data_IF_467120218335
#
_entry.id   IF_467120218335
#
_cell.length_a   1.000
_cell.length_b   1.000
_cell.length_c   1.000
_cell.angle_alpha   90.00
_cell.angle_beta   90.00
_cell.angle_gamma   90.00
#
_symmetry.space_group_name_H-M   'P 1'
#
loop_
_entity.id
_entity.type
_entity.pdbx_description
1 polymer ?
#
# COMPACT_ATOMS: atom_id res chain seq x y z
N UNK A 1 38.34 21.25 -35.39
CA UNK A 1 37.21 21.26 -35.03
C UNK A 1 37.98 21.93 -33.62
N UNK A 2 37.83 22.63 -32.96
CA UNK A 2 37.77 23.30 -32.43
C UNK A 2 37.89 22.85 -31.24
N UNK A 3 38.73 22.40 -30.97
CA UNK A 3 39.12 21.68 -29.79
C UNK A 3 39.37 22.62 -28.43
N UNK A 4 39.34 23.40 -28.64
CA UNK A 4 39.58 24.56 -27.83
C UNK A 4 38.44 24.48 -27.03
N UNK A 5 37.21 24.29 -27.65
CA UNK A 5 36.17 24.53 -27.30
C UNK A 5 35.37 23.27 -26.22
N UNK A 6 35.66 23.28 -25.36
CA UNK A 6 35.53 22.14 -24.55
C UNK A 6 33.74 21.93 -23.98
N UNK A 7 33.22 22.51 -24.88
CA UNK A 7 31.46 21.95 -24.76
C UNK A 7 31.31 20.75 -25.44
N UNK A 8 29.84 20.03 -25.34
CA UNK A 8 29.54 18.95 -26.25
C UNK A 8 29.72 19.15 -27.83
N UNK A 9 29.33 18.33 -28.15
CA UNK A 9 29.44 18.27 -29.59
C UNK A 9 27.57 17.93 -29.60
N UNK A 10 26.98 18.70 -30.83
CA UNK A 10 25.43 18.25 -30.65
C UNK A 10 25.46 16.82 -31.35
N UNK A 11 26.15 15.86 -31.49
CA UNK A 11 25.67 14.56 -31.53
C UNK A 11 25.81 14.09 -30.34
N UNK A 12 27.04 14.57 -29.37
CA UNK A 12 27.15 13.94 -27.94
C UNK A 12 26.20 14.03 -27.35
N UNK A 13 25.49 15.12 -27.39
CA UNK A 13 24.22 15.27 -26.85
C UNK A 13 23.02 14.69 -27.13
N UNK A 14 23.08 14.25 -28.29
CA UNK A 14 21.70 13.64 -28.93
C UNK A 14 22.10 12.06 -28.36
N UNK A 15 23.14 11.45 -28.45
CA UNK A 15 23.52 10.31 -28.04
C UNK A 15 23.07 9.68 -26.47
N UNK A 16 23.34 11.33 -25.89
CA UNK A 16 23.47 10.80 -24.21
C UNK A 16 21.83 11.09 -23.63
N UNK A 17 21.11 11.86 -24.68
CA UNK A 17 19.49 12.09 -24.47
C UNK A 17 18.70 10.70 -24.90
N UNK A 18 19.45 10.24 -25.84
CA UNK A 18 18.67 8.55 -26.67
C UNK A 18 19.23 7.80 -26.03
N UNK A 19 20.10 7.63 -25.06
CA UNK A 19 20.28 6.54 -23.91
C UNK A 19 19.28 6.87 -22.96
N UNK A 20 18.96 8.22 -22.48
CA UNK A 20 18.56 8.24 -21.27
C UNK A 20 16.95 7.97 -21.48
N UNK A 21 16.58 7.98 -22.77
CA UNK A 21 15.59 7.73 -23.27
C UNK A 21 14.79 6.42 -23.29
N UNK A 22 15.78 6.06 -23.66
CA UNK A 22 15.53 4.22 -23.67
C UNK A 22 15.49 3.57 -22.18
N UNK A 23 16.39 4.46 -21.47
CA UNK A 23 16.73 3.53 -19.77
C UNK A 23 15.02 4.13 -18.88
N UNK A 24 14.71 5.22 -19.47
CA UNK A 24 13.02 5.64 -18.69
C UNK A 24 12.03 4.99 -19.14
N UNK A 25 12.21 4.70 -20.50
CA UNK A 25 10.67 3.44 -21.03
C UNK A 25 11.10 2.35 -20.70
N UNK A 26 12.18 1.45 -20.04
CA UNK A 26 12.14 0.64 -19.34
C UNK A 26 12.10 0.91 -18.09
N UNK A 27 12.14 1.58 -17.47
CA UNK A 27 12.45 1.59 -16.05
C UNK A 27 10.93 2.31 -15.58
N UNK A 28 10.09 2.75 -16.14
CA UNK A 28 8.62 3.12 -15.65
C UNK A 28 7.87 2.50 -15.33
N UNK A 29 7.62 1.47 -16.13
CA UNK A 29 6.36 0.03 -15.98
C UNK A 29 7.20 -0.34 -14.84
N UNK A 30 8.60 -0.95 -14.54
CA UNK A 30 8.97 -1.71 -13.46
C UNK A 30 8.88 -1.18 -12.25
N UNK A 31 9.37 0.08 -12.05
CA UNK A 31 8.91 1.39 -11.31
C UNK A 31 7.72 1.33 -10.75
N UNK A 32 7.01 1.26 -11.71
CA UNK A 32 5.14 1.68 -11.43
C UNK A 32 4.72 0.16 -10.52
N UNK A 33 5.39 -1.23 -11.07
CA UNK A 33 4.77 -2.27 -10.67
C UNK A 33 5.64 -2.76 -9.08
N UNK A 34 6.85 -2.03 -9.04
CA UNK A 34 7.68 -2.16 -7.75
C UNK A 34 6.79 -1.34 -6.72
N UNK A 35 6.06 -0.56 -6.73
CA UNK A 35 6.21 0.74 -5.92
C UNK A 35 4.40 0.16 -5.84
N UNK A 36 3.44 -0.31 -6.28
CA UNK A 36 2.33 -1.05 -5.87
C UNK A 36 2.55 -2.35 -5.24
N UNK A 37 3.72 -3.39 -5.12
CA UNK A 37 4.13 -4.32 -4.30
C UNK A 37 4.44 -3.63 -3.02
N UNK A 38 5.59 -2.84 -2.91
CA UNK A 38 5.44 -2.19 -1.88
C UNK A 38 4.61 -1.32 -1.17
N UNK A 39 3.57 -0.99 -1.91
CA UNK A 39 2.17 -0.46 -0.97
C UNK A 39 1.31 -1.73 -0.45
N UNK A 40 1.29 -2.35 -0.88
CA UNK A 40 0.56 -4.06 -1.06
C UNK A 40 1.42 -4.32 0.87
N UNK A 41 2.99 -4.61 0.81
CA UNK A 41 3.44 -5.18 2.23
C UNK A 41 3.70 -4.18 3.01
N UNK A 42 3.32 -2.52 2.54
CA UNK A 42 3.01 -1.76 4.14
C UNK A 42 1.78 -1.89 4.37
N UNK A 43 1.01 -1.96 3.59
CA UNK A 43 -0.63 -2.19 4.00
C UNK A 43 -0.65 -3.80 4.83
N UNK A 44 -0.21 -4.55 4.17
CA UNK A 44 -0.29 -5.71 4.91
C UNK A 44 0.65 -5.76 6.41
N UNK A 45 1.69 -4.87 6.47
CA UNK A 45 2.37 -4.61 7.71
C UNK A 45 1.64 -3.46 8.90
N UNK A 46 0.57 -2.91 8.03
CA UNK A 46 0.12 -1.71 8.46
C UNK A 46 -1.40 -2.50 9.31
N UNK A 47 -1.75 -3.29 8.60
CA UNK A 47 -2.77 -4.51 9.35
C UNK A 47 -2.47 -5.45 10.05
N UNK A 48 -0.91 -5.96 10.02
CA UNK A 48 -0.89 -6.95 11.42
C UNK A 48 -0.52 -6.31 12.91
N UNK A 49 -0.01 -4.85 12.48
CA UNK A 49 -0.32 -3.97 13.73
C UNK A 49 -1.70 -3.78 14.47
N UNK A 50 -2.39 -3.47 13.21
CA UNK A 50 -4.02 -3.17 13.64
C UNK A 50 -4.40 -4.43 14.28
N UNK A 51 -4.12 -5.48 13.61
CA UNK A 51 -4.82 -6.94 14.15
C UNK A 51 -4.15 -7.24 15.95
N UNK A 52 -3.53 -7.36 16.09
CA UNK A 52 -2.78 -7.07 16.79
C UNK A 52 -2.98 -6.48 18.25
N UNK A 53 -3.32 -4.99 18.00
CA UNK A 53 -4.00 -3.83 18.68
C UNK A 53 -5.63 -4.64 18.95
N UNK A 54 -6.38 -4.76 18.14
CA UNK A 54 -7.44 -4.82 18.59
C UNK A 54 -7.73 -6.49 19.16
N UNK A 55 -6.60 -7.35 18.40
CA UNK A 55 -6.88 -8.70 19.35
C UNK A 55 -6.45 -8.34 20.90
N UNK A 56 -5.60 -7.52 20.99
CA UNK A 56 -4.69 -7.67 22.48
C UNK A 56 -5.72 -6.83 23.49
N UNK A 57 -6.98 -5.93 22.88
CA UNK A 57 -7.94 -5.00 23.29
C UNK A 57 -8.81 -6.02 23.66
N UNK A 58 -9.32 -7.05 22.78
CA UNK A 58 -10.30 -8.40 22.59
C UNK A 58 -9.66 -9.04 23.90
N UNK A 59 -8.14 -9.54 24.03
CA UNK A 59 -8.03 -10.22 24.86
C UNK A 59 -7.88 -9.62 26.46
N UNK A 60 -7.65 -8.79 26.81
CA UNK A 60 -7.43 -8.03 28.39
C UNK A 60 -8.47 -7.76 28.99
N UNK A 61 -9.78 -7.33 27.99
CA UNK A 61 -11.01 -6.71 28.13
C UNK A 61 -12.13 -7.74 27.93
N UNK A 62 -11.62 -9.24 27.23
CA UNK A 62 -13.05 -10.06 27.36
C UNK A 62 -14.33 -9.80 26.34
N UNK A 63 -14.37 -9.00 25.73
CA UNK A 63 -15.05 -8.57 24.77
C UNK A 63 -14.66 -7.38 23.68
N UNK A 64 -15.73 -7.42 22.57
CA UNK A 64 -15.36 -6.82 21.62
C UNK A 64 -15.64 -4.90 21.97
N UNK A 65 -14.76 -4.61 20.71
CA UNK A 65 -15.02 -3.16 21.21
C UNK A 65 -15.75 -2.29 19.83
N UNK A 66 -16.80 -1.58 20.52
CA UNK A 66 -17.51 -0.79 19.66
C UNK A 66 -16.78 0.20 18.31
N UNK A 67 -15.18 0.35 18.81
CA UNK A 67 -14.70 0.87 17.98
C UNK A 67 -13.78 0.71 16.51
N UNK A 68 -13.80 -0.83 16.71
CA UNK A 68 -13.19 -1.80 15.29
C UNK A 68 -14.75 -1.67 14.71
N UNK A 69 -14.85 -1.61 13.49
CA UNK A 69 -15.84 -1.67 12.46
C UNK A 69 -16.02 -3.04 12.13
N UNK A 70 -16.96 -2.89 11.76
CA UNK A 70 -16.99 -4.94 11.53
C UNK A 70 -17.83 -4.70 10.00
N UNK A 71 -17.32 -5.49 9.17
CA UNK A 71 -18.14 -5.32 7.30
C UNK A 71 -18.34 -6.91 7.34
N UNK A 72 -19.61 -6.77 6.69
CA UNK A 72 -20.70 -7.49 6.56
C UNK A 72 -20.16 -7.81 5.06
N UNK A 73 -19.06 -9.18 4.96
CA UNK A 73 -18.80 -9.49 3.73
C UNK A 73 -18.41 -8.74 2.11
N UNK A 74 -18.58 -7.62 2.62
CA UNK A 74 -17.27 -6.69 1.52
C UNK A 74 -18.75 -5.51 1.29
N UNK A 75 -19.11 -5.13 1.59
CA UNK A 75 -20.36 -4.24 0.93
C UNK A 75 -19.45 -2.70 1.64
N UNK A 76 -19.39 -2.70 2.69
CA UNK A 76 -17.93 -1.53 2.82
C UNK A 76 -17.10 -1.66 3.06
N UNK A 77 -15.99 -0.99 1.97
CA UNK A 77 -14.47 -1.00 1.41
C UNK A 77 -14.33 -0.40 2.24
N UNK A 78 -13.30 -0.58 3.52
CA UNK A 78 -12.51 0.32 4.24
C UNK A 78 -11.25 0.67 3.97
N UNK A 79 -10.63 1.39 3.16
CA UNK A 79 -9.52 2.05 3.07
C UNK A 79 -8.41 2.84 4.62
N UNK A 80 -9.26 3.17 5.47
CA UNK A 80 -8.66 4.05 6.38
C UNK A 80 -8.75 2.80 8.21
N UNK A 81 -7.68 2.72 8.79
CA UNK A 81 -7.40 2.10 9.58
C UNK A 81 -7.45 2.86 10.99
N UNK A 82 -8.92 2.97 11.47
CA UNK A 82 -8.28 3.86 12.50
C UNK A 82 -8.29 3.13 14.01
N UNK A 83 -7.05 3.70 14.63
CA UNK A 83 -6.51 2.72 15.18
C UNK A 83 -7.40 3.35 16.90
N UNK A 84 -7.21 2.15 18.05
CA UNK A 84 -7.49 2.48 19.31
C UNK A 84 -7.23 3.48 19.90
N UNK A 85 -6.47 4.53 19.58
CA UNK A 85 -6.22 5.86 20.32
C UNK A 85 -6.23 6.71 19.68
N UNK A 86 -6.81 6.88 18.18
CA UNK A 86 -7.69 7.98 17.56
C UNK A 86 -7.24 7.87 16.54
N UNK A 87 -5.84 7.49 16.22
CA UNK A 87 -4.62 8.25 14.92
C UNK A 87 -5.61 6.83 14.09
N UNK A 88 -5.20 7.64 12.51
CA UNK A 88 -5.62 6.60 11.16
C UNK A 88 -4.58 6.48 10.27
N UNK A 89 -4.45 5.44 9.90
CA UNK A 89 -3.83 4.95 8.70
C UNK A 89 -4.68 4.32 7.40
N UNK A 90 -3.63 4.88 6.69
CA UNK A 90 -4.60 5.41 5.25
C UNK A 90 -4.07 3.99 4.41
N UNK A 91 -4.52 3.13 3.78
CA UNK A 91 -4.06 2.12 3.03
C UNK A 91 -4.52 2.98 1.55
N UNK A 92 -2.63 2.43 1.02
CA UNK A 92 -2.42 3.01 -0.66
C UNK A 92 -2.54 1.88 -1.38
N UNK A 93 -3.66 1.03 -0.97
CA UNK A 93 -3.86 -0.04 -2.23
C UNK A 93 -5.09 -0.70 -1.79
N UNK A 94 -6.03 -1.48 -2.47
CA UNK A 94 -7.15 -2.31 -1.67
C UNK A 94 -7.72 -1.76 -0.22
N UNK A 95 -8.22 -2.57 0.12
CA UNK A 95 -9.32 -2.48 1.55
C UNK A 95 -9.29 -3.58 1.95
N UNK A 96 -9.61 -3.39 3.36
CA UNK A 96 -9.43 -4.39 4.81
C UNK A 96 -11.21 -4.73 5.18
N UNK A 97 -11.69 -6.13 5.56
CA UNK A 97 -13.10 -6.08 6.25
C UNK A 97 -12.42 -6.63 7.71
N UNK A 98 -13.20 -6.12 8.72
CA UNK A 98 -12.96 -7.03 9.72
C UNK A 98 -13.89 -7.83 10.05
N UNK A 99 -13.91 -9.15 10.59
CA UNK A 99 -15.36 -9.54 11.46
C UNK A 99 -15.14 -10.62 12.79
N UNK A 100 -16.08 -10.72 13.08
CA UNK A 100 -15.61 -11.09 14.69
C UNK A 100 -16.24 -12.47 14.35
N UNK A 101 -15.24 -13.39 15.13
CA UNK A 101 -14.86 -14.74 15.03
C UNK A 101 -15.79 -15.36 16.11
N UNK A 102 -16.42 -16.27 16.11
CA UNK A 102 -17.36 -17.08 16.92
C UNK A 102 -16.94 -17.42 18.23
N UNK A 103 -15.52 -17.91 17.55
CA UNK A 103 -14.61 -18.51 18.93
C UNK A 103 -14.08 -17.55 19.83
N UNK A 104 -14.25 -15.91 19.10
CA UNK A 104 -13.68 -15.10 20.30
C UNK A 104 -12.71 -14.65 19.54
N UNK A 105 -12.33 -12.96 19.14
CA UNK A 105 -11.35 -12.19 19.30
C UNK A 105 -11.85 -11.93 17.43
N UNK A 106 -11.03 -11.10 16.91
CA UNK A 106 -11.19 -10.78 15.37
C UNK A 106 -10.45 -11.40 14.11
N UNK A 107 -10.84 -11.10 13.02
CA UNK A 107 -10.31 -11.98 11.80
C UNK A 107 -10.32 -10.67 10.49
N UNK A 108 -9.10 -10.55 10.20
CA UNK A 108 -8.67 -9.29 9.37
C UNK A 108 -8.50 -9.96 7.81
N UNK A 109 -9.22 -9.66 6.81
CA UNK A 109 -9.16 -9.45 5.25
C UNK A 109 -8.90 -8.57 4.17
N UNK A 110 -7.60 -8.82 4.03
CA UNK A 110 -6.94 -8.01 3.14
C UNK A 110 -7.25 -8.11 1.65
N UNK A 111 -7.89 -7.18 0.92
CA UNK A 111 -7.89 -7.14 -0.67
C UNK A 111 -7.03 -5.86 -1.11
N UNK A 112 -6.08 -6.84 -2.03
CA UNK A 112 -5.03 -5.81 -2.42
C UNK A 112 -5.70 -5.51 -3.75
N UNK A 113 -6.36 -5.59 -4.15
CA UNK A 113 -6.95 -4.89 -5.50
C UNK A 113 -8.40 -4.34 -5.20
N UNK A 114 -8.74 -3.95 -6.19
CA UNK A 114 -10.25 -2.87 -6.04
C UNK A 114 -11.50 -3.92 -6.39
N UNK A 115 -10.37 -4.46 -8.13
CA UNK A 115 -11.44 -5.20 -8.63
C UNK A 115 -12.70 -6.49 -8.59
N UNK A 116 -12.32 -6.66 -6.56
CA UNK A 116 -12.81 -7.49 -6.08
C UNK A 116 -14.13 -6.74 -5.93
N UNK A 117 -14.82 -5.69 -6.38
CA UNK A 117 -15.66 -5.16 -5.72
C UNK A 117 -16.98 -5.83 -6.93
N UNK A 118 -16.64 -6.52 -7.75
CA UNK A 118 -18.03 -7.22 -8.74
C UNK A 118 -18.19 -8.30 -7.52
#
# INVERSE_FOLDING_TARGET
MDKKNKGFTLAELLVVVAIIAVLVAISIPIFTSQLHKAQVATNQANLRVYYAEIQTDYLQKDKYNSLVPENDGGVNKNHIIRHLDGTTTELKAGFYAVAKLSSGGYQISYYCDDYMKD
#
